data_IF_178967173305
#
_entry.id   IF_178967173305
#
_cell.length_a   1.000
_cell.length_b   1.000
_cell.length_c   1.000
_cell.angle_alpha   90.00
_cell.angle_beta   90.00
_cell.angle_gamma   90.00
#
_symmetry.space_group_name_H-M   'P 1'
#
loop_
_entity.id
_entity.type
_entity.pdbx_description
1 polymer ?
#
# COMPACT_ATOMS: atom_id res chain seq x y z
N UNK A 1 33.48 -63.95 36.97
CA UNK A 1 32.48 -62.58 36.97
C UNK A 1 31.24 -62.76 35.95
N UNK A 2 30.10 -62.40 36.76
CA UNK A 2 29.22 -63.04 36.00
C UNK A 2 28.88 -61.98 35.09
N UNK A 3 28.61 -62.70 34.07
CA UNK A 3 27.89 -61.86 32.40
C UNK A 3 26.64 -60.96 32.77
N UNK A 4 25.97 -61.59 33.44
CA UNK A 4 24.80 -60.52 33.59
C UNK A 4 25.21 -59.29 34.46
N UNK A 5 26.23 -58.82 35.71
CA UNK A 5 26.45 -57.98 35.77
C UNK A 5 26.97 -57.28 34.58
N UNK A 6 28.12 -57.32 33.76
CA UNK A 6 28.76 -56.98 32.86
C UNK A 6 27.65 -56.30 31.87
N UNK A 7 26.41 -57.00 31.31
CA UNK A 7 25.66 -56.31 30.42
C UNK A 7 24.56 -54.83 31.42
N UNK A 8 24.29 -55.42 32.73
CA UNK A 8 23.57 -53.88 33.64
C UNK A 8 25.05 -53.08 33.47
N UNK A 9 25.97 -53.08 33.56
CA UNK A 9 27.12 -51.88 33.28
C UNK A 9 27.23 -51.29 32.52
N UNK A 10 26.29 -52.13 31.23
CA UNK A 10 26.74 -51.56 29.64
C UNK A 10 25.77 -51.13 29.26
N UNK A 11 24.52 -51.01 30.21
CA UNK A 11 22.98 -50.76 29.89
C UNK A 11 23.05 -49.33 30.70
N UNK A 12 23.50 -49.14 31.54
CA UNK A 12 23.53 -47.77 32.52
C UNK A 12 24.25 -46.79 32.45
N UNK A 13 25.66 -47.21 31.26
CA UNK A 13 26.24 -46.43 31.12
C UNK A 13 25.55 -45.80 29.77
N UNK A 14 25.44 -46.25 28.96
CA UNK A 14 24.63 -46.01 27.39
C UNK A 14 23.29 -45.16 27.68
N UNK A 15 22.46 -45.17 28.66
CA UNK A 15 21.34 -44.08 29.18
C UNK A 15 21.66 -42.78 29.86
N UNK A 16 23.10 -42.85 30.21
CA UNK A 16 23.52 -41.45 30.71
C UNK A 16 24.37 -40.85 29.39
N UNK A 17 24.86 -40.92 28.34
CA UNK A 17 25.22 -40.75 27.68
C UNK A 17 23.94 -40.27 26.24
N UNK A 18 22.68 -40.67 26.62
CA UNK A 18 21.94 -40.69 25.56
C UNK A 18 20.79 -39.11 26.29
N UNK A 19 21.24 -38.55 27.44
CA UNK A 19 20.76 -37.60 28.43
C UNK A 19 21.57 -36.21 28.03
N UNK A 20 22.63 -36.21 27.55
CA UNK A 20 23.67 -35.03 27.32
C UNK A 20 23.83 -34.63 25.74
N UNK A 21 23.08 -34.89 25.17
CA UNK A 21 22.47 -34.54 23.81
C UNK A 21 21.56 -33.68 23.43
N UNK A 22 20.19 -33.17 24.50
CA UNK A 22 19.52 -32.48 24.11
C UNK A 22 19.15 -31.14 24.78
N UNK A 23 20.83 -30.80 25.24
CA UNK A 23 20.67 -29.22 25.90
C UNK A 23 21.61 -28.30 24.99
N UNK A 24 21.08 -28.30 23.48
CA UNK A 24 21.71 -27.57 22.48
C UNK A 24 20.25 -27.15 21.01
N UNK A 25 19.65 -27.03 21.40
CA UNK A 25 18.65 -26.71 20.63
C UNK A 25 18.28 -24.97 21.11
N UNK A 26 19.19 -24.15 21.10
CA UNK A 26 18.85 -22.99 21.08
C UNK A 26 17.54 -22.33 20.68
N UNK A 27 16.54 -22.61 20.96
CA UNK A 27 15.03 -21.86 20.57
C UNK A 27 15.32 -20.68 20.56
N UNK A 28 15.44 -20.17 19.47
CA UNK A 28 14.93 -18.59 19.18
C UNK A 28 13.53 -18.45 20.07
N UNK A 29 13.76 -18.15 20.84
CA UNK A 29 12.53 -17.29 21.37
C UNK A 29 11.99 -16.72 21.05
N UNK A 30 10.51 -17.01 20.27
CA UNK A 30 9.54 -16.51 19.71
C UNK A 30 9.08 -15.60 20.48
N UNK A 31 9.23 -14.31 20.51
CA UNK A 31 8.78 -13.35 21.24
C UNK A 31 7.55 -13.64 21.37
N UNK A 32 6.11 -13.50 22.00
CA UNK A 32 5.22 -13.30 22.44
C UNK A 32 4.58 -11.98 22.02
N UNK A 33 5.67 -11.29 21.23
CA UNK A 33 4.65 -9.90 20.83
C UNK A 33 3.47 -10.61 19.92
N UNK A 34 2.83 -9.92 19.74
CA UNK A 34 1.20 -9.49 18.65
C UNK A 34 1.93 -9.03 17.19
N UNK A 35 1.45 -9.45 16.73
CA UNK A 35 2.24 -9.16 14.98
C UNK A 35 0.54 -7.88 14.52
N UNK A 36 1.32 -7.20 14.15
CA UNK A 36 -0.17 -6.36 13.12
C UNK A 36 0.17 -6.47 11.80
N UNK A 37 -0.83 -7.18 11.22
CA UNK A 37 -0.49 -7.68 9.45
C UNK A 37 -1.05 -6.45 8.64
N UNK A 38 -0.39 -5.66 8.16
CA UNK A 38 -1.06 -4.26 7.39
C UNK A 38 -0.70 -4.88 6.03
N UNK A 39 -2.41 -4.75 5.05
CA UNK A 39 -2.25 -4.52 3.69
C UNK A 39 -1.47 -3.03 3.24
N UNK A 40 -1.41 -3.00 2.19
CA UNK A 40 -0.93 -2.12 1.55
C UNK A 40 -0.98 -2.20 -0.01
N UNK A 41 -1.09 -1.26 -0.75
CA UNK A 41 -0.76 -1.90 -2.63
C UNK A 41 0.65 -1.91 -2.82
N UNK A 42 1.82 -1.03 -2.05
CA UNK A 42 2.55 -0.88 -2.45
C UNK A 42 3.44 -0.06 -3.93
N UNK A 43 2.29 0.36 -4.52
CA UNK A 43 2.72 1.00 -5.63
C UNK A 43 1.67 2.19 -5.87
N UNK A 44 1.56 3.13 -4.63
CA UNK A 44 1.16 4.46 -4.50
C UNK A 44 2.25 5.69 -3.76
N UNK A 45 2.74 5.83 -4.96
CA UNK A 45 3.45 6.96 -4.56
C UNK A 45 2.78 8.14 -3.71
N UNK A 46 2.98 8.72 -2.85
CA UNK A 46 4.04 9.16 -1.78
C UNK A 46 3.38 8.65 -0.18
N UNK A 47 1.86 7.78 -0.61
CA UNK A 47 1.46 7.05 0.49
C UNK A 47 2.57 5.59 0.59
N UNK A 48 2.46 4.29 -0.23
CA UNK A 48 2.82 3.04 -0.18
C UNK A 48 3.54 2.63 -1.18
N UNK A 49 4.88 2.57 -1.16
CA UNK A 49 5.49 2.34 -2.83
C UNK A 49 6.43 1.37 -2.26
N UNK A 50 7.09 0.44 -3.22
CA UNK A 50 7.86 -0.70 -2.96
C UNK A 50 9.43 -0.20 -3.29
N UNK A 51 10.44 -0.60 -2.51
CA UNK A 51 11.90 -0.51 -3.17
C UNK A 51 12.45 -1.36 -2.34
N UNK A 52 14.11 -1.19 -3.35
CA UNK A 52 15.22 -2.57 -3.30
C UNK A 52 15.86 -2.72 -1.52
N UNK A 53 15.71 -1.43 -1.22
CA UNK A 53 16.76 -1.38 -0.32
C UNK A 53 16.20 -0.79 1.21
N UNK A 54 16.23 -1.35 2.62
CA UNK A 54 15.83 -0.94 3.55
C UNK A 54 15.76 0.43 4.36
N UNK A 55 16.47 1.69 3.37
CA UNK A 55 16.97 2.68 3.69
C UNK A 55 15.46 3.44 3.99
N UNK A 56 15.29 4.64 4.55
CA UNK A 56 15.03 5.73 4.95
C UNK A 56 13.64 5.00 6.48
N UNK A 57 13.72 4.00 7.03
CA UNK A 57 12.91 3.20 7.94
C UNK A 57 11.89 2.43 7.13
N UNK A 58 12.03 2.06 5.83
CA UNK A 58 11.27 1.20 5.15
C UNK A 58 10.78 -0.15 6.03
N UNK A 59 9.82 -0.87 5.47
CA UNK A 59 9.87 -2.14 6.50
C UNK A 59 9.54 -2.96 4.98
N UNK A 60 10.25 -4.30 5.66
CA UNK A 60 10.30 -5.34 4.72
C UNK A 60 9.06 -6.09 4.34
N UNK A 61 8.26 -6.44 3.40
CA UNK A 61 7.46 -6.87 2.48
C UNK A 61 7.30 -8.10 3.09
N UNK A 62 6.29 -8.85 3.60
CA UNK A 62 5.78 -10.44 3.72
C UNK A 62 5.92 -11.09 2.78
N UNK A 63 7.05 -12.02 2.25
CA UNK A 63 7.30 -13.07 1.49
C UNK A 63 8.32 -12.48 0.00
N UNK A 64 8.32 -11.29 0.50
CA UNK A 64 9.30 -10.34 -0.49
C UNK A 64 10.88 -9.93 -0.33
N UNK A 65 11.39 -9.27 -1.45
CA UNK A 65 12.74 -9.33 -1.00
C UNK A 65 12.27 -7.82 -1.08
N UNK A 66 11.56 -6.93 -1.33
CA UNK A 66 11.46 -5.26 -1.47
C UNK A 66 11.00 -5.03 0.11
N UNK A 67 10.77 -4.09 0.10
CA UNK A 67 10.68 -3.19 1.37
C UNK A 67 9.94 -2.05 0.69
N UNK A 68 8.22 -1.68 2.09
CA UNK A 68 7.33 -0.62 1.53
C UNK A 68 8.14 0.48 1.99
N UNK A 69 8.11 1.88 1.71
CA UNK A 69 7.97 2.82 2.42
C UNK A 69 6.55 3.75 2.29
N UNK A 70 6.92 4.85 3.05
CA UNK A 70 6.09 6.09 2.86
C UNK A 70 5.16 6.25 3.46
N UNK A 71 4.17 7.34 3.57
CA UNK A 71 3.06 7.68 4.59
C UNK A 71 2.61 6.62 5.42
N UNK A 72 1.94 5.91 4.65
CA UNK A 72 0.94 4.93 5.01
C UNK A 72 1.91 3.61 6.12
N UNK A 73 3.32 4.00 5.48
CA UNK A 73 4.45 2.52 6.60
C UNK A 73 4.45 3.64 7.77
N UNK A 74 4.68 4.77 7.38
CA UNK A 74 5.17 5.52 8.61
C UNK A 74 3.72 5.24 9.34
N UNK A 75 2.64 5.52 9.21
CA UNK A 75 1.49 5.38 10.33
C UNK A 75 1.25 3.62 10.54
N UNK A 76 1.51 2.75 9.80
CA UNK A 76 1.47 1.40 10.12
C UNK A 76 2.61 1.64 11.56
N UNK A 77 3.76 1.66 11.30
CA UNK A 77 4.15 1.42 12.10
C UNK A 77 4.46 2.03 13.67
N UNK A 78 3.47 3.97 13.70
CA UNK A 78 3.44 4.52 15.12
C UNK A 78 2.47 3.43 15.70
N UNK A 79 1.19 2.73 14.94
CA UNK A 79 -0.21 1.94 14.85
C UNK A 79 0.57 0.48 16.02
N UNK A 80 1.48 0.12 15.45
CA UNK A 80 2.56 -1.03 15.72
C UNK A 80 3.35 -0.93 16.60
N UNK A 81 3.74 0.04 17.24
CA UNK A 81 4.35 0.40 18.24
C UNK A 81 3.43 0.93 19.57
N UNK A 82 2.76 1.55 18.98
CA UNK A 82 1.33 2.14 20.25
C UNK A 82 0.88 0.95 20.74
N UNK A 83 0.63 -0.55 19.66
CA UNK A 83 0.16 -1.64 20.52
C UNK A 83 1.13 -2.71 20.57
N UNK A 84 2.47 -2.15 20.77
CA UNK A 84 3.40 -3.07 21.53
C UNK A 84 3.41 -4.23 20.02
N UNK A 85 3.30 -4.11 19.26
CA UNK A 85 3.32 -5.40 18.56
C UNK A 85 4.73 -5.08 17.28
N UNK A 86 4.57 -6.27 16.63
CA UNK A 86 5.59 -6.37 15.41
C UNK A 86 4.94 -6.10 14.20
N UNK A 87 5.14 -5.27 13.61
CA UNK A 87 4.84 -4.55 12.08
C UNK A 87 4.78 -5.85 10.83
N UNK A 88 3.80 -6.45 10.65
CA UNK A 88 4.21 -6.96 8.98
C UNK A 88 3.62 -6.23 7.63
N UNK A 89 4.33 -6.25 6.68
CA UNK A 89 3.39 -5.19 5.59
C UNK A 89 3.06 -6.39 4.83
N UNK A 90 1.87 -6.54 4.07
CA UNK A 90 1.72 -7.40 2.98
C UNK A 90 0.85 -7.03 2.03
N UNK A 91 1.83 -7.01 0.72
CA UNK A 91 1.51 -6.28 -0.70
C UNK A 91 0.40 -7.06 -1.19
N UNK A 92 -0.49 -6.18 -1.26
CA UNK A 92 -2.00 -7.24 -1.56
C UNK A 92 -2.84 -5.78 -3.06
N UNK A 93 -3.01 -6.31 -4.26
CA UNK A 93 -3.63 -5.27 -5.00
C UNK A 93 -4.75 -4.63 -4.30
N UNK A 94 -4.77 -3.44 -4.76
CA UNK A 94 -5.67 -1.92 -4.20
C UNK A 94 -7.36 -3.20 -4.09
N UNK A 95 -8.28 -3.93 -5.41
CA UNK A 95 -9.36 -4.65 -4.78
C UNK A 95 -8.94 -5.60 -4.12
N UNK A 96 -8.29 -6.11 -3.64
CA UNK A 96 -7.93 -6.85 -2.32
C UNK A 96 -7.78 -6.89 -1.21
N UNK A 97 -7.60 -5.64 -1.28
CA UNK A 97 -7.16 -4.78 0.33
C UNK A 97 -8.51 -5.18 1.56
N UNK A 98 -10.17 -4.84 0.84
CA UNK A 98 -11.10 -4.82 2.09
C UNK A 98 -11.41 -6.18 1.93
N UNK A 99 -11.37 -7.20 1.10
CA UNK A 99 -11.48 -8.54 0.47
C UNK A 99 -10.51 -9.64 2.04
N UNK A 100 -9.58 -8.68 2.28
CA UNK A 100 -8.32 -9.40 3.24
C UNK A 100 -8.50 -8.88 4.61
N UNK A 101 -8.69 -8.08 4.65
CA UNK A 101 -9.51 -7.58 6.19
C UNK A 101 -10.84 -8.06 6.66
N UNK A 102 -11.74 -8.27 5.28
CA UNK A 102 -13.48 -8.97 5.87
C UNK A 102 -12.51 -10.46 5.93
N UNK A 103 -12.04 -11.06 5.42
CA UNK A 103 -11.18 -12.98 5.75
C UNK A 103 -10.06 -13.12 6.92
N UNK A 104 -9.97 -11.58 7.77
CA UNK A 104 -8.88 -11.91 8.55
C UNK A 104 -7.64 -12.45 8.11
N UNK A 105 -7.39 -12.31 6.79
CA UNK A 105 -5.77 -12.74 5.99
C UNK A 105 -5.00 -11.45 6.74
N UNK A 106 -5.55 -9.90 6.98
CA UNK A 106 -4.76 -8.56 7.46
C UNK A 106 -5.38 -8.16 7.97
N UNK A 107 -5.16 -7.75 9.25
CA UNK A 107 -6.06 -7.02 10.70
C UNK A 107 -6.23 -5.41 9.84
N UNK A 108 -5.62 -4.79 9.22
CA UNK A 108 -5.90 -3.47 8.63
C UNK A 108 -5.47 -3.52 7.46
N UNK A 109 -6.16 -2.26 6.79
CA UNK A 109 -5.64 -2.11 5.38
C UNK A 109 -5.03 -0.22 5.90
N UNK A 110 -4.20 0.01 5.33
CA UNK A 110 -3.71 1.32 5.60
C UNK A 110 -3.06 1.54 3.95
N UNK A 111 -3.75 2.65 3.27
CA UNK A 111 -2.92 2.12 1.55
C UNK A 111 -4.40 3.58 1.38
N UNK A 112 -4.36 4.62 2.05
CA UNK A 112 -5.07 6.21 1.71
C UNK A 112 -6.44 5.68 1.12
N UNK A 113 -6.71 4.91 1.98
CA UNK A 113 -8.30 4.40 1.17
C UNK A 113 -9.52 5.09 1.97
N UNK A 114 -10.07 6.34 0.93
CA UNK A 114 -11.24 7.18 1.35
C UNK A 114 -12.68 6.76 2.01
N UNK A 115 -13.16 7.03 2.87
CA UNK A 115 -14.05 6.77 3.68
C UNK A 115 -15.58 7.02 2.86
N UNK A 116 -16.22 5.72 2.38
CA UNK A 116 -17.13 6.03 1.83
C UNK A 116 -18.62 5.15 2.50
N UNK A 117 -19.56 5.56 2.34
CA UNK A 117 -20.76 5.03 3.08
C UNK A 117 -20.74 3.82 2.34
N UNK A 118 -20.75 3.10 1.31
CA UNK A 118 -20.55 2.05 0.23
C UNK A 118 -19.54 0.88 1.04
N UNK A 119 -18.14 1.60 0.97
CA UNK A 119 -16.92 0.82 2.19
C UNK A 119 -17.48 0.15 3.28
N UNK A 120 -18.16 1.42 4.06
CA UNK A 120 -18.54 0.98 5.61
C UNK A 120 -19.63 0.07 5.67
N UNK A 121 -20.11 -0.57 4.66
CA UNK A 121 -21.31 -1.60 4.59
C UNK A 121 -20.38 -3.08 4.66
N UNK A 122 -19.06 -3.30 4.77
CA UNK A 122 -18.10 -3.92 4.51
C UNK A 122 -16.93 -3.96 5.52
N UNK A 123 -16.66 -2.84 5.86
CA UNK A 123 -15.37 -2.87 6.78
C UNK A 123 -15.75 -1.30 7.46
N UNK A 124 -14.88 -1.65 9.04
CA UNK A 124 -15.08 -0.14 9.45
C UNK A 124 -13.41 0.54 9.03
N UNK A 125 -13.87 1.72 9.56
CA UNK A 125 -13.05 3.12 9.29
C UNK A 125 -12.66 3.34 10.68
N UNK A 126 -11.04 3.90 10.89
CA UNK A 126 -11.00 4.64 11.83
C UNK A 126 -11.28 6.54 11.53
N UNK A 127 -10.80 6.85 12.38
CA UNK A 127 -10.79 8.32 11.77
C UNK A 127 -9.53 8.72 11.01
N UNK A 128 -9.97 9.57 9.91
CA UNK A 128 -8.71 10.06 8.92
C UNK A 128 -7.81 10.69 9.40
N UNK A 129 -6.61 9.77 8.77
CA UNK A 129 -5.06 10.34 8.88
C UNK A 129 -4.55 11.20 8.04
N UNK A 130 -5.76 11.55 7.37
CA UNK A 130 -5.20 12.24 5.89
C UNK A 130 -6.41 13.20 5.64
N UNK A 131 -6.31 14.14 4.78
CA UNK A 131 -7.61 15.00 3.56
C UNK A 131 -7.36 14.58 2.47
N UNK A 132 -7.61 14.62 1.33
CA UNK A 132 -7.42 14.51 -0.07
C UNK A 132 -7.78 15.39 -0.58
N UNK A 133 -6.91 16.51 -1.19
CA UNK A 133 -8.01 17.30 -2.97
C UNK A 133 -7.65 16.74 -3.81
N UNK A 134 -8.76 16.39 -4.65
CA UNK A 134 -8.48 16.43 -6.02
C UNK A 134 -8.05 17.20 -6.92
N UNK A 135 -7.28 16.81 -7.72
CA UNK A 135 -6.51 17.81 -8.83
C UNK A 135 -6.52 16.66 -10.21
N UNK A 136 -6.31 17.30 -11.19
CA UNK A 136 -5.60 16.86 -12.57
C UNK A 136 -4.36 16.93 -13.16
N UNK A 137 -3.94 15.64 -13.23
CA UNK A 137 -2.67 15.36 -13.78
C UNK A 137 -2.54 15.48 -15.13
N UNK A 138 -1.77 16.34 -15.93
CA UNK A 138 -1.61 16.35 -17.02
C UNK A 138 -0.10 16.18 -17.77
N UNK A 139 0.03 16.58 -19.15
CA UNK A 139 1.71 16.66 -19.85
C UNK A 139 1.38 18.36 -20.00
N UNK A 140 2.84 19.48 -19.27
CA UNK A 140 2.82 20.64 -19.67
C UNK A 140 2.55 21.03 -20.70
N UNK A 141 3.11 20.69 -22.08
CA UNK A 141 2.93 21.22 -23.24
C UNK A 141 1.33 20.44 -24.05
N UNK A 142 0.79 20.33 -23.19
CA UNK A 142 -0.75 19.77 -23.61
C UNK A 142 -1.83 21.20 -23.53
N UNK A 143 -2.87 20.91 -24.72
CA UNK A 143 -4.22 21.90 -24.41
C UNK A 143 -4.68 22.01 -23.03
N UNK A 144 -4.45 20.93 -22.22
CA UNK A 144 -5.06 20.81 -20.98
C UNK A 144 -4.43 21.32 -20.05
N UNK A 145 -3.32 22.33 -20.31
CA UNK A 145 -2.17 22.25 -19.25
C UNK A 145 -2.84 23.83 -19.10
N UNK A 146 -3.34 24.32 -19.70
CA UNK A 146 -3.91 25.74 -19.72
C UNK A 146 -5.22 26.13 -19.55
N UNK A 147 -6.33 24.75 -18.56
CA UNK A 147 -7.49 25.14 -18.15
C UNK A 147 -6.94 25.67 -16.52
N UNK A 148 -7.65 26.60 -16.74
CA UNK A 148 -8.43 27.13 -15.38
C UNK A 148 -9.29 26.70 -14.43
N UNK A 149 -10.08 25.68 -15.22
CA UNK A 149 -11.31 25.15 -14.07
C UNK A 149 -11.58 23.81 -14.72
N UNK A 150 -12.44 23.00 -13.58
CA UNK A 150 -12.70 22.05 -14.52
C UNK A 150 -13.48 21.95 -15.81
N UNK A 151 -14.17 23.38 -16.30
CA UNK A 151 -15.27 23.30 -17.07
C UNK A 151 -14.01 23.42 -18.56
N UNK A 152 -13.08 23.87 -18.37
CA UNK A 152 -11.92 24.06 -19.20
C UNK A 152 -11.29 22.69 -20.01
N UNK A 153 -10.86 21.90 -19.03
CA UNK A 153 -10.83 20.54 -19.49
C UNK A 153 -11.99 19.38 -20.12
N UNK A 154 -13.03 20.47 -20.65
CA UNK A 154 -13.92 19.60 -22.07
C UNK A 154 -13.74 19.19 -23.01
N UNK A 155 -13.84 17.99 -22.74
CA UNK A 155 -13.73 16.90 -24.55
C UNK A 155 -12.28 16.25 -24.17
N UNK A 156 -11.65 16.38 -22.82
CA UNK A 156 -10.42 15.79 -22.22
C UNK A 156 -11.13 13.97 -22.84
N UNK A 157 -9.75 13.44 -22.70
CA UNK A 157 -9.57 11.86 -22.89
C UNK A 157 -8.91 11.35 -21.33
N UNK A 158 -9.84 10.77 -20.69
CA UNK A 158 -9.30 10.73 -18.83
C UNK A 158 -9.73 9.45 -18.35
N UNK A 159 -8.83 8.94 -17.43
CA UNK A 159 -8.57 7.93 -16.71
C UNK A 159 -8.37 8.23 -15.41
N UNK A 160 -8.50 7.37 -14.39
CA UNK A 160 -8.23 7.24 -13.19
C UNK A 160 -8.00 5.87 -12.45
N UNK A 161 -7.32 5.83 -11.41
CA UNK A 161 -7.40 4.33 -10.69
C UNK A 161 -8.99 3.81 -10.27
N UNK A 162 -8.97 2.34 -10.60
CA UNK A 162 -10.13 1.43 -10.26
C UNK A 162 -10.83 1.71 -9.08
N UNK A 163 -11.92 1.49 -8.77
CA UNK A 163 -12.49 1.43 -7.60
C UNK A 163 -11.75 2.37 -6.67
N UNK A 164 -11.68 4.06 -7.50
CA UNK A 164 -11.52 4.77 -6.25
C UNK A 164 -12.67 5.94 -6.60
N UNK A 165 -12.74 6.66 -5.90
CA UNK A 165 -13.43 8.24 -5.84
C UNK A 165 -12.62 9.39 -6.94
N UNK A 166 -11.62 9.04 -7.24
CA UNK A 166 -10.86 9.93 -8.32
C UNK A 166 -11.69 9.72 -9.72
N UNK A 167 -12.14 8.31 -9.76
CA UNK A 167 -12.52 7.70 -11.05
C UNK A 167 -13.99 8.47 -11.26
N UNK A 168 -14.81 8.72 -9.96
CA UNK A 168 -15.93 8.85 -10.16
C UNK A 168 -15.80 10.50 -10.61
N UNK A 169 -15.23 11.33 -9.97
CA UNK A 169 -14.95 12.49 -10.49
C UNK A 169 -14.33 12.98 -11.67
N UNK A 170 -14.17 12.35 -12.75
CA UNK A 170 -14.37 12.18 -13.97
C UNK A 170 -15.38 12.83 -15.07
N UNK A 171 -15.86 12.29 -14.32
CA UNK A 171 -17.84 12.54 -14.56
C UNK A 171 -18.22 14.17 -14.33
N UNK A 172 -17.54 14.67 -13.61
CA UNK A 172 -17.56 16.39 -13.57
C UNK A 172 -16.87 17.18 -14.82
N UNK A 173 -16.27 16.92 -15.23
CA UNK A 173 -15.28 17.23 -16.88
C UNK A 173 -16.16 16.91 -17.81
N UNK A 174 -17.04 18.38 -18.46
CA UNK A 174 -17.72 18.60 -19.77
C UNK A 174 -17.31 17.76 -20.76
N UNK A 175 -18.43 16.93 -21.77
CA UNK A 175 -17.73 16.11 -22.60
C UNK A 175 -16.51 15.48 -22.86
N UNK A 176 -16.44 14.63 -21.89
CA UNK A 176 -14.94 13.93 -20.99
C UNK A 176 -15.49 12.35 -21.72
N UNK A 177 -14.47 12.33 -22.61
CA UNK A 177 -14.30 10.71 -22.99
C UNK A 177 -13.36 10.01 -21.69
N UNK A 178 -14.17 9.02 -21.31
CA UNK A 178 -13.75 8.77 -19.93
C UNK A 178 -13.54 6.97 -20.37
N UNK A 179 -12.08 6.85 -20.32
CA UNK A 179 -11.28 5.59 -20.49
C UNK A 179 -11.99 4.70 -19.73
N UNK A 180 -11.43 3.63 -19.52
CA UNK A 180 -11.87 2.27 -18.63
C UNK A 180 -10.66 2.61 -17.41
N UNK A 181 -11.15 2.57 -16.11
CA UNK A 181 -10.28 2.37 -15.00
C UNK A 181 -8.62 1.73 -15.35
N UNK A 182 -8.16 2.47 -14.56
CA UNK A 182 -6.61 1.56 -14.43
C UNK A 182 -6.23 0.71 -13.08
N UNK A 183 -5.83 0.06 -13.08
CA UNK A 183 -5.47 -1.24 -11.54
C UNK A 183 -4.61 -0.48 -10.66
N UNK A 184 -3.52 0.64 -11.47
CA UNK A 184 -2.13 1.76 -10.38
C UNK A 184 -1.69 2.60 -11.21
N UNK A 185 -1.71 3.21 -10.01
CA UNK A 185 -0.90 4.76 -10.16
C UNK A 185 0.15 4.34 -11.53
N UNK A 186 1.29 3.91 -11.19
CA UNK A 186 2.09 3.59 -12.86
C UNK A 186 1.60 3.34 -13.65
N UNK A 187 0.73 2.40 -13.81
CA UNK A 187 -0.07 2.14 -15.11
C UNK A 187 -1.03 3.20 -15.42
N UNK A 188 -1.43 4.26 -14.89
CA UNK A 188 -1.71 5.86 -15.30
C UNK A 188 -0.96 6.77 -15.80
N UNK A 189 0.48 6.78 -14.95
CA UNK A 189 1.27 7.53 -15.35
C UNK A 189 1.78 7.15 -16.57
N UNK A 190 1.82 5.91 -16.90
CA UNK A 190 2.42 5.06 -18.82
C UNK A 190 1.41 5.56 -19.27
N UNK A 191 -0.30 5.32 -19.07
CA UNK A 191 -1.24 5.66 -20.24
C UNK A 191 -1.22 7.44 -20.65
N UNK A 192 -1.05 8.31 -19.22
CA UNK A 192 -0.58 9.94 -19.72
C UNK A 192 0.36 10.00 -20.38
N UNK A 193 1.71 9.36 -19.96
CA UNK A 193 3.44 10.22 -20.77
C UNK A 193 2.94 9.16 -22.09
N UNK A 194 2.14 8.27 -22.85
CA UNK A 194 2.13 7.72 -23.77
C UNK A 194 1.14 8.08 -24.78
N UNK A 195 0.53 9.22 -24.39
CA UNK A 195 -0.96 9.84 -25.46
C UNK A 195 -2.09 8.95 -25.12
N UNK A 196 -2.29 7.67 -24.31
CA UNK A 196 -3.43 6.81 -24.14
C UNK A 196 -4.46 7.92 -23.47
N UNK A 197 -4.14 8.59 -22.69
CA UNK A 197 -5.09 9.91 -22.04
C UNK A 197 -4.54 10.74 -22.10
N UNK A 198 -5.32 12.39 -21.90
CA UNK A 198 -4.49 13.24 -21.91
C UNK A 198 -4.61 14.08 -20.14
N UNK A 199 -5.27 13.37 -19.95
CA UNK A 199 -6.15 13.42 -18.04
C UNK A 199 -5.82 12.55 -17.53
N UNK A 200 -5.50 12.75 -15.93
CA UNK A 200 -5.45 11.71 -15.08
C UNK A 200 -6.32 12.51 -14.39
N UNK A 201 -7.46 12.02 -12.94
CA UNK A 201 -7.97 12.84 -11.98
C UNK A 201 -7.09 11.92 -10.95
N UNK A 202 -6.85 12.75 -9.54
CA UNK A 202 -6.49 12.07 -8.30
C UNK A 202 -6.06 12.71 -7.20
N UNK A 203 -5.72 12.47 -6.27
CA UNK A 203 -4.85 13.51 -5.21
C UNK A 203 -4.00 14.47 -5.32
N UNK A 204 -3.84 15.60 -4.44
CA UNK A 204 -2.46 16.11 -4.50
C UNK A 204 -1.67 15.58 -4.39
N UNK A 205 -0.67 14.90 -2.93
CA UNK A 205 0.33 14.23 -3.48
C UNK A 205 1.05 13.27 -4.19
N UNK A 206 -0.09 12.28 -4.59
CA UNK A 206 0.50 11.61 -6.27
C UNK A 206 0.59 12.13 -7.07
N UNK A 207 -0.85 12.99 -7.37
CA UNK A 207 -0.16 13.97 -8.61
C UNK A 207 1.32 14.74 -8.53
N UNK A 208 1.55 15.75 -7.15
CA UNK A 208 2.90 15.92 -7.57
C UNK A 208 3.91 14.99 -7.08
N UNK A 209 3.92 13.94 -6.87
CA UNK A 209 4.97 12.77 -6.79
C UNK A 209 5.47 12.42 -8.22
N UNK A 210 4.46 11.87 -8.76
CA UNK A 210 4.15 11.57 -10.59
C UNK A 210 4.97 12.53 -11.57
N UNK A 211 4.74 14.13 -10.99
CA UNK A 211 4.89 15.21 -12.02
C UNK A 211 6.32 15.38 -11.52
N UNK A 212 6.86 14.84 -10.21
CA UNK A 212 8.65 15.44 -9.70
C UNK A 212 8.85 13.81 -10.35
N UNK A 213 8.37 12.72 -10.47
CA UNK A 213 9.27 11.84 -11.16
C UNK A 213 9.19 12.30 -12.70
N UNK A 214 8.11 12.88 -13.27
CA UNK A 214 7.90 12.76 -14.86
C UNK A 214 8.23 13.90 -15.11
N UNK A 215 9.28 14.75 -15.13
CA UNK A 215 9.34 16.27 -15.44
C UNK A 215 8.55 17.07 -16.43
N UNK A 216 8.09 16.04 -17.54
CA UNK A 216 7.27 16.81 -18.59
C UNK A 216 5.35 16.71 -18.33
N UNK A 217 4.95 15.78 -16.49
CA UNK A 217 3.69 16.13 -15.93
C UNK A 217 3.52 17.52 -15.30
N UNK A 218 2.32 18.07 -15.37
CA UNK A 218 1.85 19.14 -14.41
C UNK A 218 0.73 18.58 -13.68
N UNK A 219 0.77 19.49 -12.63
CA UNK A 219 -0.57 19.12 -11.56
C UNK A 219 -1.06 20.37 -11.88
N UNK A 220 -2.79 20.30 -11.93
CA UNK A 220 -3.82 21.38 -12.13
C UNK A 220 -4.50 21.60 -11.03
N UNK A 221 -3.90 22.22 -10.00
CA UNK A 221 -4.82 22.81 -8.76
C UNK A 221 -5.14 24.27 -8.60
N UNK A 222 -6.73 23.57 -9.06
CA UNK A 222 -7.45 24.57 -9.02
C UNK A 222 -8.12 25.89 -8.19
N UNK A 223 -8.16 26.78 -8.62
CA UNK A 223 -8.79 27.47 -7.05
C UNK A 223 -10.12 27.27 -6.42
N UNK A 224 -10.95 27.38 -5.49
CA UNK A 224 -11.82 27.47 -4.75
C UNK A 224 -12.69 27.44 -5.93
N UNK A 225 -14.16 26.55 -5.83
CA UNK A 225 -15.24 27.37 -6.77
C UNK A 225 -14.85 26.69 -7.86
N UNK A 226 -13.29 26.61 -8.39
CA UNK A 226 -13.42 25.83 -10.16
C UNK A 226 -13.08 24.85 -9.95
N UNK A 227 -12.23 24.02 -9.08
CA UNK A 227 -12.01 22.49 -9.04
C UNK A 227 -13.07 21.81 -8.69
N UNK A 228 -12.79 19.99 -8.74
CA UNK A 228 -13.40 18.94 -8.34
C UNK A 228 -14.36 19.48 -7.23
N UNK A 229 -15.33 19.02 -7.69
CA UNK A 229 -16.29 19.58 -6.09
C UNK A 229 -16.43 17.45 -5.37
N UNK A 230 -15.98 17.90 -4.31
CA UNK A 230 -16.21 16.32 -3.32
C UNK A 230 -16.49 16.44 -1.78
#
# INVERSE_FOLDING_TARGET
MNLKKLVTAAVCTMLMAAVAFTAGCGGEKKSDKKVLKVGMECAYAPYNWSQTKADGGAVKIAGSNEYAYGYDVMMAKKLADSMGADLEIHKIEWDGLAPAVVSGKIDAAIAGMSITSKRKETVDFTKPYYYATVVALVKKDSEQAKAQSVADLKGSVATSQLNTIWYDQIDQVPDVKKLPAIDTVPGMIVALTSGKCNLIVTDIPTAKAAAFANPELTVLNFEEGKGFKT
#
